data_IF_744339051621
#
_entry.id   IF_744339051621
#
_cell.length_a   1.000
_cell.length_b   1.000
_cell.length_c   1.000
_cell.angle_alpha   90.00
_cell.angle_beta   90.00
_cell.angle_gamma   90.00
#
_symmetry.space_group_name_H-M   'P 1'
#
loop_
_entity.id
_entity.type
_entity.pdbx_description
1 polymer ?
#
# COMPACT_ATOMS: atom_id res chain seq x y z
N UNK A 1 -18.88 9.75 2.29
CA UNK A 1 -17.98 9.22 3.62
C UNK A 1 -17.02 8.72 3.75
N UNK A 2 -15.75 7.71 4.81
CA UNK A 2 -14.75 7.40 4.69
C UNK A 2 -14.91 6.01 5.90
N UNK A 3 -14.86 5.10 5.52
CA UNK A 3 -14.20 3.90 6.14
C UNK A 3 -13.11 3.20 6.70
N UNK A 4 -12.78 2.84 7.90
CA UNK A 4 -11.85 2.80 8.28
C UNK A 4 -11.64 1.40 8.55
N UNK A 5 -11.13 -0.18 8.07
CA UNK A 5 -10.62 -0.92 7.91
C UNK A 5 -9.79 -1.47 8.86
N UNK A 6 -10.35 -1.52 10.50
CA UNK A 6 -9.33 -2.38 11.36
C UNK A 6 -8.89 -4.29 11.18
N UNK A 7 -7.74 -3.78 10.90
CA UNK A 7 -7.07 -5.20 10.99
C UNK A 7 -6.01 -5.46 11.80
N UNK A 8 -6.54 -6.95 12.63
CA UNK A 8 -5.45 -7.34 13.95
C UNK A 8 -4.53 -7.78 13.16
N UNK A 9 -3.67 -8.04 14.09
CA UNK A 9 -1.86 -8.26 14.41
C UNK A 9 -1.46 -9.10 13.70
N UNK A 10 -2.48 -10.41 13.74
CA UNK A 10 -1.83 -11.72 12.46
C UNK A 10 -2.06 -11.36 10.81
N UNK A 11 -3.72 -10.77 10.09
CA UNK A 11 -3.62 -10.09 8.99
C UNK A 11 -2.52 -9.34 8.97
N UNK A 12 -2.00 -8.30 9.80
CA UNK A 12 -1.09 -7.46 9.59
C UNK A 12 0.32 -7.79 9.23
N UNK A 13 0.86 -9.14 9.72
CA UNK A 13 1.92 -9.68 9.40
C UNK A 13 1.42 -10.80 8.11
N UNK A 14 0.40 -11.35 7.73
CA UNK A 14 -0.09 -11.92 6.77
C UNK A 14 -0.51 -11.19 5.41
N UNK A 15 0.91 -10.81 4.66
CA UNK A 15 1.30 -9.78 3.61
C UNK A 15 0.04 -10.73 2.47
N UNK A 16 0.05 -11.62 1.85
CA UNK A 16 -0.73 -12.22 1.04
C UNK A 16 -2.67 -11.65 1.32
N UNK A 17 -2.57 -12.45 2.70
CA UNK A 17 -3.59 -12.12 3.27
C UNK A 17 -4.31 -10.82 3.88
N UNK A 18 -3.56 -9.94 3.66
CA UNK A 18 -3.65 -8.42 3.57
C UNK A 18 -4.34 -8.08 2.37
N UNK A 19 -3.41 -7.97 1.28
CA UNK A 19 -3.47 -8.13 -0.51
C UNK A 19 -5.02 -8.72 -0.60
N UNK A 20 -5.13 -9.56 -0.13
CA UNK A 20 -6.67 -10.12 -0.25
C UNK A 20 -7.60 -9.66 -0.07
N UNK A 21 -7.35 -8.90 1.61
CA UNK A 21 -8.46 -8.06 1.87
C UNK A 21 -9.10 -6.91 1.36
N UNK A 22 -7.34 -6.18 0.89
CA UNK A 22 -7.82 -5.27 0.69
C UNK A 22 -7.92 -5.41 -1.34
N UNK A 23 -8.23 -6.06 -1.85
CA UNK A 23 -9.08 -6.49 -2.80
C UNK A 23 -10.47 -6.55 -2.84
N UNK A 24 -10.89 -7.88 -1.46
CA UNK A 24 -12.47 -8.01 -1.14
C UNK A 24 -12.85 -6.78 -0.99
N UNK A 25 -12.25 -6.16 0.05
CA UNK A 25 -12.70 -5.03 0.53
C UNK A 25 -13.00 -3.49 -0.41
N UNK A 26 -12.03 -3.58 -1.26
CA UNK A 26 -11.92 -2.28 -1.76
C UNK A 26 -11.31 -1.20 -1.64
N UNK A 27 -10.05 -1.66 -1.01
CA UNK A 27 -9.42 -0.80 -0.19
C UNK A 27 -9.08 0.96 -0.72
N UNK A 28 -9.09 1.89 -0.87
CA UNK A 28 -8.64 2.82 -1.95
C UNK A 28 -7.25 3.46 -1.08
N UNK A 29 -7.21 3.54 0.28
CA UNK A 29 -5.66 3.91 0.31
C UNK A 29 -5.50 3.12 1.18
N UNK A 30 -3.66 2.91 1.44
CA UNK A 30 -2.63 2.24 2.08
C UNK A 30 -1.89 3.01 2.25
N UNK A 31 -1.21 3.27 3.94
CA UNK A 31 -0.21 4.33 4.59
C UNK A 31 0.66 2.77 5.08
N UNK A 32 1.44 2.86 4.62
CA UNK A 32 2.53 1.95 4.98
C UNK A 32 4.71 2.00 4.61
N UNK A 33 5.10 2.06 5.68
CA UNK A 33 6.77 1.96 5.46
C UNK A 33 7.16 1.57 4.30
N UNK A 34 8.04 2.09 3.49
CA UNK A 34 8.67 1.47 1.82
C UNK A 34 8.67 -0.12 1.94
N UNK A 35 9.79 -0.50 2.73
CA UNK A 35 9.93 -2.07 3.18
C UNK A 35 8.84 -2.91 3.47
N UNK A 36 7.64 -2.90 3.41
CA UNK A 36 6.34 -3.59 3.76
C UNK A 36 5.43 -3.06 2.66
N UNK A 37 5.24 -1.72 2.13
CA UNK A 37 4.78 -1.62 0.43
C UNK A 37 5.39 -2.55 -0.20
N UNK A 38 6.57 -2.91 -0.40
CA UNK A 38 7.31 -3.71 -1.42
C UNK A 38 6.93 -5.19 -1.62
N UNK A 39 6.64 -5.40 0.14
CA UNK A 39 6.24 -7.02 0.27
C UNK A 39 4.81 -7.14 -0.45
N UNK A 40 4.00 -6.12 -0.02
CA UNK A 40 2.78 -6.20 -0.58
C UNK A 40 2.32 -6.20 -2.03
N UNK A 41 3.10 -5.24 -2.69
CA UNK A 41 3.76 -5.27 -4.05
C UNK A 41 3.70 -6.42 -4.69
N UNK A 42 4.60 -7.11 -3.98
CA UNK A 42 5.20 -8.32 -4.51
C UNK A 42 3.98 -9.55 -4.57
N UNK A 43 3.31 -9.68 -3.52
CA UNK A 43 2.18 -9.78 -3.64
C UNK A 43 0.93 -9.77 -4.55
N UNK A 44 1.31 -8.48 -4.93
CA UNK A 44 0.05 -8.08 -6.37
C UNK A 44 -0.83 -7.23 -6.17
N UNK A 45 -0.47 -6.21 -4.90
CA UNK A 45 -1.65 -4.81 -4.04
C UNK A 45 -2.15 -4.45 -5.61
N UNK A 46 -0.83 -4.36 -6.32
CA UNK A 46 -1.21 -3.14 -8.00
C UNK A 46 -1.59 -4.02 -8.96
N UNK A 47 -1.81 -5.41 -8.90
CA UNK A 47 -1.33 -6.50 -10.35
C UNK A 47 -3.59 -6.57 -10.28
N UNK A 48 -4.41 -5.76 -9.35
CA UNK A 48 -5.75 -6.21 -10.68
C UNK A 48 -6.15 -4.20 -10.42
N UNK A 49 -6.03 -4.02 -11.80
CA UNK A 49 -6.41 -2.58 -12.36
C UNK A 49 -8.24 -1.88 -11.36
N UNK A 50 -8.40 -3.03 -11.21
CA UNK A 50 -10.20 -2.98 -10.67
C UNK A 50 -10.47 -2.78 -9.06
N UNK A 51 -8.93 -3.29 -8.38
CA UNK A 51 -9.23 -3.54 -7.32
C UNK A 51 -8.12 -2.53 -6.20
N UNK A 52 -6.86 -2.32 -7.15
CA UNK A 52 -5.85 -1.96 -5.96
C UNK A 52 -6.27 -0.58 -5.60
N UNK A 53 -5.37 -0.17 -4.22
CA UNK A 53 -5.46 0.94 -4.15
C UNK A 53 -5.52 2.57 -5.18
N UNK A 54 -6.40 3.43 -5.10
CA UNK A 54 -5.82 4.57 -5.54
C UNK A 54 -4.64 5.60 -4.85
N UNK A 55 -4.34 5.24 -3.55
CA UNK A 55 -3.47 6.27 -3.13
C UNK A 55 -2.64 5.04 -2.29
N UNK A 56 -1.12 5.13 -2.33
CA UNK A 56 -0.47 4.68 -1.36
C UNK A 56 0.67 5.58 -1.01
N UNK A 57 0.43 6.11 0.60
CA UNK A 57 1.33 6.48 0.90
C UNK A 57 2.32 6.00 1.83
N UNK A 58 3.35 6.27 1.81
CA UNK A 58 4.94 6.08 2.18
C UNK A 58 5.57 6.74 3.33
N UNK A 59 5.91 6.38 4.39
CA UNK A 59 6.76 7.36 4.99
C UNK A 59 7.90 6.34 6.21
N UNK A 60 8.65 7.19 6.88
CA UNK A 60 8.93 6.17 8.15
C UNK A 60 10.48 5.70 7.24
N UNK A 61 10.34 5.84 6.02
CA UNK A 61 11.52 4.99 5.47
C UNK A 61 12.16 5.29 4.10
N UNK A 62 13.51 5.23 3.98
CA UNK A 62 13.94 6.03 2.15
C UNK A 62 12.82 5.38 1.38
N UNK A 63 12.29 5.63 0.15
CA UNK A 63 11.81 5.10 -0.54
C UNK A 63 12.61 4.69 -1.70
N UNK A 64 12.55 3.57 -1.94
CA UNK A 64 13.17 2.66 -3.17
C UNK A 64 13.07 3.41 -4.29
N UNK A 65 14.36 3.36 -5.86
CA UNK A 65 13.61 3.79 -7.34
C UNK A 65 13.12 3.05 -7.44
N UNK A 66 13.19 1.67 -7.27
CA UNK A 66 12.35 0.40 -7.64
C UNK A 66 10.59 0.82 -7.43
N UNK A 67 10.57 0.92 -6.25
CA UNK A 67 9.15 1.34 -5.45
C UNK A 67 8.66 2.40 -6.20
N UNK A 68 9.32 3.12 -6.37
CA UNK A 68 8.74 4.09 -6.91
C UNK A 68 8.22 4.17 -8.44
N UNK A 69 9.35 3.52 -9.16
CA UNK A 69 8.85 3.63 -10.54
C UNK A 69 7.99 3.01 -10.95
N UNK A 70 7.37 1.69 -9.96
CA UNK A 70 6.38 0.57 -10.09
C UNK A 70 5.31 1.36 -9.65
N UNK A 71 5.31 2.37 -8.73
CA UNK A 71 4.21 3.10 -8.39
C UNK A 71 3.99 3.86 -9.62
N UNK A 72 4.90 4.72 -9.96
CA UNK A 72 4.87 5.81 -11.21
C UNK A 72 4.50 5.25 -12.44
N UNK A 73 4.59 4.03 -12.72
CA UNK A 73 3.99 3.57 -13.70
C UNK A 73 2.61 2.67 -13.54
N UNK A 74 1.54 2.76 -12.46
CA UNK A 74 0.79 2.26 -12.38
C UNK A 74 -0.35 3.08 -12.21
N UNK A 75 -1.17 2.81 -13.41
CA UNK A 75 -2.42 3.92 -13.85
C UNK A 75 -3.12 4.12 -13.04
N UNK A 76 -4.33 3.85 -12.48
CA UNK A 76 -4.87 4.28 -11.18
C UNK A 76 -4.24 4.33 -10.03
N UNK A 77 -3.26 4.83 -10.11
CA UNK A 77 -2.75 4.64 -8.55
C UNK A 77 -1.47 6.02 -8.08
N UNK A 78 -1.80 6.86 -7.54
CA UNK A 78 -0.93 7.72 -6.84
C UNK A 78 0.03 7.33 -5.12
N UNK A 79 1.15 7.36 -5.24
CA UNK A 79 2.39 7.62 -4.62
C UNK A 79 2.77 9.01 -4.02
N UNK A 80 2.40 8.52 -2.95
CA UNK A 80 2.97 10.01 -2.08
C UNK A 80 4.16 9.94 -1.34
N UNK A 81 5.51 9.97 -1.34
CA UNK A 81 6.48 9.90 -0.10
C UNK A 81 6.27 11.02 0.76
N UNK A 82 6.03 10.51 2.15
CA UNK A 82 5.67 11.38 3.63
C UNK A 82 7.56 11.51 4.04
N UNK A 83 7.53 12.87 4.40
CA UNK A 83 8.81 13.10 5.51
C UNK A 83 7.95 13.44 6.53
N UNK A 84 8.45 13.16 7.77
CA UNK A 84 8.07 13.91 9.08
C UNK A 84 8.95 12.86 10.55
N UNK A 85 9.16 13.53 11.67
CA UNK A 85 9.63 13.22 12.34
C UNK A 85 8.56 13.12 13.07
N UNK A 86 8.69 12.37 14.36
CA UNK A 86 7.82 12.57 15.49
C UNK A 86 7.54 13.83 16.15
N UNK A 87 8.41 14.40 16.41
CA UNK A 87 8.78 15.72 17.34
C UNK A 87 7.92 16.93 16.77
#
# INVERSE_FOLDING_TARGET
GHEVHICDEELRRDAPGLVSYCREHGIDVVNVTPTYAQQLVAEGLLDDPARRPALVLLGGEAVTPALWTRLAGTEGTVGYNLYGPTE
#
